data_IF_881315381579
#
_entry.id   IF_881315381579
#
_cell.length_a   1.000
_cell.length_b   1.000
_cell.length_c   1.000
_cell.angle_alpha   90.00
_cell.angle_beta   90.00
_cell.angle_gamma   90.00
#
_symmetry.space_group_name_H-M   'P 1'
#
loop_
_entity.id
_entity.type
_entity.pdbx_description
1 polymer ?
#
# COMPACT_ATOMS: atom_id res chain seq x y z
N UNK A 1 33.11 -16.79 -23.61
CA UNK A 1 31.90 -16.25 -24.18
C UNK A 1 30.66 -16.54 -23.72
N UNK A 2 30.34 -17.85 -22.95
CA UNK A 2 29.27 -18.14 -22.74
C UNK A 2 28.09 -17.42 -21.69
N UNK A 3 29.06 -16.35 -20.73
CA UNK A 3 28.02 -15.33 -19.94
C UNK A 3 27.22 -14.23 -20.37
N UNK A 4 28.07 -14.55 -21.71
CA UNK A 4 27.66 -13.35 -23.37
C UNK A 4 26.38 -13.69 -23.91
N UNK A 5 26.54 -15.00 -23.97
CA UNK A 5 25.02 -15.41 -24.80
C UNK A 5 23.88 -16.01 -23.53
N UNK A 6 23.96 -16.03 -22.37
CA UNK A 6 23.28 -16.02 -21.32
C UNK A 6 22.57 -14.88 -21.19
N UNK A 7 23.06 -13.69 -21.39
CA UNK A 7 22.71 -12.27 -21.04
C UNK A 7 21.60 -12.02 -22.30
N UNK A 8 22.34 -12.63 -23.25
CA UNK A 8 21.47 -11.85 -24.67
C UNK A 8 20.01 -12.89 -24.52
N UNK A 9 20.01 -14.08 -24.56
CA UNK A 9 18.91 -15.08 -24.24
C UNK A 9 18.30 -14.50 -22.73
N UNK A 10 18.35 -13.98 -21.63
CA UNK A 10 17.32 -13.36 -21.19
C UNK A 10 16.94 -11.92 -21.36
N UNK A 11 17.67 -10.96 -22.40
CA UNK A 11 17.18 -9.96 -22.95
C UNK A 11 15.85 -10.26 -23.89
N UNK A 12 16.43 -10.80 -24.69
CA UNK A 12 15.15 -11.86 -25.97
C UNK A 12 14.28 -11.66 -25.37
N UNK A 13 13.73 -12.78 -23.66
CA UNK A 13 12.45 -13.30 -23.42
C UNK A 13 11.54 -12.16 -22.95
N UNK A 14 12.36 -11.27 -22.33
CA UNK A 14 12.20 -10.12 -22.02
C UNK A 14 11.28 -9.19 -22.79
N UNK A 15 11.75 -8.63 -24.27
CA UNK A 15 11.01 -8.04 -25.03
C UNK A 15 10.28 -8.98 -25.71
N UNK A 16 9.99 -9.89 -26.20
CA UNK A 16 8.61 -11.02 -26.23
C UNK A 16 7.70 -11.19 -25.44
N UNK A 17 7.94 -10.97 -24.29
CA UNK A 17 6.76 -10.70 -23.46
C UNK A 17 6.50 -9.37 -23.38
N UNK A 18 6.90 -8.51 -23.71
CA UNK A 18 6.71 -7.08 -23.50
C UNK A 18 5.56 -6.66 -24.96
N UNK A 19 5.71 -7.31 -26.23
CA UNK A 19 5.38 -7.16 -27.15
C UNK A 19 3.96 -7.98 -27.33
N UNK A 20 3.95 -9.33 -26.35
CA UNK A 20 2.46 -10.02 -26.41
C UNK A 20 1.53 -9.16 -25.61
N UNK A 21 1.77 -8.39 -24.49
CA UNK A 21 0.99 -8.23 -23.27
C UNK A 21 0.74 -6.68 -24.63
N UNK A 22 1.06 -5.82 -25.56
CA UNK A 22 0.88 -4.61 -26.28
C UNK A 22 -0.39 -5.41 -27.26
N UNK A 23 -0.27 -6.26 -27.41
CA UNK A 23 -1.37 -7.05 -28.70
C UNK A 23 -2.71 -7.09 -28.38
N UNK A 24 -2.77 -7.51 -27.33
CA UNK A 24 -4.21 -8.43 -26.92
C UNK A 24 -5.26 -7.49 -26.52
N UNK A 25 -5.31 -6.07 -26.20
CA UNK A 25 -6.63 -5.00 -25.28
C UNK A 25 -7.28 -3.82 -26.73
N UNK A 26 -6.83 -4.31 -27.76
CA UNK A 26 -6.94 -3.37 -28.65
C UNK A 26 -8.32 -4.17 -29.33
N UNK A 27 -9.85 -4.16 -28.90
CA UNK A 27 -10.69 -3.95 -29.57
C UNK A 27 -12.09 -3.53 -28.80
N UNK A 28 -12.63 -2.38 -29.54
CA UNK A 28 -14.10 -1.94 -29.60
C UNK A 28 -14.74 -1.65 -28.33
N UNK A 29 -14.75 -0.14 -27.94
CA UNK A 29 -16.13 0.55 -27.92
C UNK A 29 -16.15 2.09 -29.04
N UNK A 30 -16.71 2.20 -29.64
CA UNK A 30 -17.15 3.81 -30.32
C UNK A 30 -16.88 4.81 -29.52
N UNK A 31 -16.26 5.74 -30.11
CA UNK A 31 -16.44 7.31 -28.79
C UNK A 31 -17.91 8.00 -30.25
N UNK A 32 -18.48 8.57 -29.50
CA UNK A 32 -19.61 9.58 -30.22
C UNK A 32 -19.56 10.72 -29.08
N UNK A 33 -19.34 11.56 -29.38
CA UNK A 33 -19.28 12.96 -28.84
C UNK A 33 -20.73 13.21 -27.93
N UNK A 34 -19.96 14.00 -27.15
CA UNK A 34 -21.23 15.38 -26.72
C UNK A 34 -19.95 16.07 -26.11
N UNK A 35 -19.72 17.42 -27.17
CA UNK A 35 -18.74 18.67 -27.30
C UNK A 35 -19.54 19.72 -25.82
N UNK A 36 -19.54 19.90 -24.59
CA UNK A 36 -19.41 21.21 -24.22
C UNK A 36 -18.76 22.00 -23.99
N UNK A 37 -18.28 23.55 -24.12
CA UNK A 37 -17.38 23.98 -23.89
C UNK A 37 -17.08 25.11 -22.51
N UNK A 38 -16.30 24.71 -21.49
CA UNK A 38 -15.74 24.72 -20.11
C UNK A 38 -14.83 24.61 -20.16
N UNK A 39 -13.50 25.10 -20.51
CA UNK A 39 -11.98 24.71 -19.87
C UNK A 39 -11.81 25.45 -18.89
N UNK A 40 -11.41 24.39 -17.65
CA UNK A 40 -10.58 24.65 -16.83
C UNK A 40 -10.44 23.77 -15.61
N UNK A 41 -10.08 22.26 -15.78
CA UNK A 41 -9.53 21.60 -14.89
C UNK A 41 -8.44 20.57 -15.27
N UNK A 42 -7.03 20.70 -15.55
CA UNK A 42 -6.59 19.92 -16.13
C UNK A 42 -6.43 19.09 -14.93
N UNK A 43 -7.40 17.75 -14.90
CA UNK A 43 -7.35 16.57 -14.51
C UNK A 43 -6.41 15.69 -15.36
N UNK A 44 -5.52 15.36 -14.22
CA UNK A 44 -4.13 14.31 -14.63
C UNK A 44 -4.83 13.05 -15.48
N UNK A 45 -4.38 12.75 -16.51
CA UNK A 45 -5.17 11.39 -16.52
C UNK A 45 -5.49 10.35 -15.67
N UNK A 46 -6.20 9.72 -15.46
CA UNK A 46 -5.85 8.79 -14.08
C UNK A 46 -5.62 7.60 -13.76
N UNK A 47 -4.52 7.04 -15.02
CA UNK A 47 -3.52 6.38 -15.18
C UNK A 47 -2.16 6.84 -14.06
N UNK A 48 -2.10 8.01 -14.23
CA UNK A 48 -1.05 8.89 -13.32
C UNK A 48 -1.18 8.92 -11.74
N UNK A 49 -2.59 9.13 -11.54
CA UNK A 49 -3.19 9.51 -9.97
C UNK A 49 -2.98 8.14 -9.35
N UNK A 50 -3.34 6.84 -10.33
CA UNK A 50 -3.37 5.62 -9.51
C UNK A 50 -1.79 5.25 -9.42
N UNK A 51 -0.85 5.48 -10.79
CA UNK A 51 0.70 5.44 -10.38
C UNK A 51 1.21 6.30 -8.84
N UNK A 52 0.90 7.66 -9.08
CA UNK A 52 1.12 8.04 -7.95
C UNK A 52 0.96 7.38 -6.54
N UNK A 53 -0.52 7.28 -6.13
CA UNK A 53 -1.30 6.92 -5.17
C UNK A 53 -0.31 5.37 -4.59
N UNK A 54 -0.24 4.63 -6.11
CA UNK A 54 0.27 3.23 -5.35
C UNK A 54 1.92 3.46 -4.89
N UNK A 55 2.88 4.15 -5.28
CA UNK A 55 4.12 4.84 -4.90
C UNK A 55 3.94 5.06 -3.70
N UNK A 56 3.03 6.41 -2.61
CA UNK A 56 3.01 6.47 -1.48
C UNK A 56 2.17 4.90 -0.80
N UNK A 57 1.26 4.20 -1.51
CA UNK A 57 0.92 3.41 -0.63
C UNK A 57 2.35 2.32 -0.07
N UNK A 58 3.14 1.84 -1.25
CA UNK A 58 4.28 1.47 -0.99
C UNK A 58 5.24 1.75 -0.18
N UNK A 59 5.17 3.09 0.18
CA UNK A 59 6.41 4.13 1.17
C UNK A 59 5.37 3.49 2.45
N UNK A 60 4.31 3.47 2.88
CA UNK A 60 3.58 2.93 4.05
C UNK A 60 3.88 1.61 3.90
N UNK A 61 3.74 0.44 3.05
CA UNK A 61 3.77 -0.84 3.32
C UNK A 61 5.48 -1.28 3.93
N UNK A 62 6.49 -0.97 2.81
CA UNK A 62 8.13 -0.60 3.09
C UNK A 62 8.23 -0.22 4.77
N UNK A 63 7.54 0.57 5.11
CA UNK A 63 7.57 1.31 6.41
C UNK A 63 7.15 0.76 7.70
N UNK A 64 6.07 0.25 7.49
CA UNK A 64 4.81 -0.75 8.14
C UNK A 64 5.74 -2.11 8.13
N UNK A 65 6.54 -3.19 7.11
CA UNK A 65 7.25 -4.27 7.18
C UNK A 65 8.18 -4.11 7.88
N UNK A 66 8.99 -2.90 7.91
CA UNK A 66 10.39 -2.58 8.97
C UNK A 66 9.57 -3.09 9.81
N UNK A 67 8.92 -2.48 11.00
CA UNK A 67 8.56 -2.50 12.12
C UNK A 67 8.18 -3.75 12.33
N UNK A 68 7.44 -4.23 11.55
CA UNK A 68 6.09 -5.72 11.29
C UNK A 68 7.82 -6.66 11.83
N UNK A 69 8.43 -6.98 11.19
CA UNK A 69 9.63 -7.98 11.04
C UNK A 69 10.12 -7.85 12.53
N UNK A 70 10.26 -6.62 13.18
CA UNK A 70 10.64 -6.26 14.83
C UNK A 70 9.54 -6.74 16.14
N UNK A 71 8.04 -6.78 15.49
CA UNK A 71 7.40 -6.40 16.60
C UNK A 71 7.05 -8.17 17.37
N UNK A 72 8.01 -8.90 17.22
CA UNK A 72 7.78 -10.33 18.54
C UNK A 72 9.51 -9.97 18.93
N UNK A 73 10.25 -9.47 19.03
CA UNK A 73 11.40 -9.20 19.90
C UNK A 73 11.32 -8.77 21.14
N UNK A 74 11.88 -9.86 21.93
CA UNK A 74 11.35 -9.42 23.63
C UNK A 74 12.67 -8.24 23.91
N UNK A 75 13.46 -7.48 22.80
CA UNK A 75 13.84 -5.95 23.49
C UNK A 75 13.75 -5.58 22.06
N UNK A 76 14.29 -4.17 22.40
CA UNK A 76 14.71 -3.12 21.04
C UNK A 76 16.13 -2.79 21.68
N UNK A 77 17.32 -3.04 20.39
CA UNK A 77 19.02 -2.21 20.27
C UNK A 77 17.90 -0.47 19.73
N UNK A 78 19.36 0.13 20.02
CA UNK A 78 19.50 1.71 19.65
C UNK A 78 18.86 1.80 17.95
N UNK A 79 19.52 0.83 17.14
CA UNK A 79 19.22 0.75 15.74
C UNK A 79 17.59 0.52 15.22
N UNK A 80 17.10 -0.46 16.12
CA UNK A 80 15.49 -0.85 15.97
C UNK A 80 14.68 0.07 16.77
N UNK A 81 14.96 0.99 17.69
CA UNK A 81 14.36 2.00 18.35
C UNK A 81 13.83 3.14 16.92
N UNK A 82 15.67 3.44 16.62
CA UNK A 82 15.90 4.37 15.27
C UNK A 82 14.71 4.19 13.96
N UNK A 83 14.57 2.60 13.49
CA UNK A 83 13.83 2.54 12.68
C UNK A 83 12.63 2.17 12.72
N UNK A 84 12.21 2.54 14.03
CA UNK A 84 10.52 2.33 14.65
C UNK A 84 10.43 4.13 14.70
N UNK A 85 10.64 4.59 14.75
CA UNK A 85 10.64 6.30 14.64
C UNK A 85 10.68 6.71 13.30
N UNK A 86 11.39 6.33 12.40
CA UNK A 86 11.65 6.99 11.09
C UNK A 86 10.53 6.18 10.71
N UNK A 87 10.23 4.82 10.94
CA UNK A 87 8.67 4.07 9.97
C UNK A 87 7.50 5.04 10.48
N UNK A 88 7.47 5.39 11.81
CA UNK A 88 6.88 6.41 12.36
C UNK A 88 5.63 7.34 11.57
N UNK A 89 6.95 7.78 11.08
CA UNK A 89 7.28 9.65 10.86
C UNK A 89 6.72 9.76 9.26
N UNK A 90 7.83 8.62 8.63
CA UNK A 90 7.38 8.28 6.52
C UNK A 90 5.83 7.83 6.99
N UNK A 91 5.31 6.88 7.44
CA UNK A 91 3.63 6.74 7.56
C UNK A 91 2.93 7.61 8.14
N UNK A 92 3.30 8.59 8.81
CA UNK A 92 2.24 9.76 9.04
C UNK A 92 2.44 10.87 8.09
N UNK A 93 4.05 11.38 7.66
CA UNK A 93 3.93 11.93 6.35
C UNK A 93 3.28 11.73 5.00
N UNK A 94 3.44 10.45 4.79
CA UNK A 94 2.69 9.41 3.83
C UNK A 94 0.89 9.87 3.89
N UNK A 95 0.66 9.55 5.02
CA UNK A 95 -0.69 9.16 5.14
C UNK A 95 -1.14 10.46 4.98
N UNK A 96 -0.93 11.66 5.50
CA UNK A 96 -1.04 12.88 5.78
C UNK A 96 -0.83 13.36 4.03
N UNK A 97 -0.16 13.10 3.68
CA UNK A 97 -0.20 13.27 1.74
C UNK A 97 -1.39 12.72 1.40
N UNK A 98 -1.47 11.51 1.44
CA UNK A 98 -2.78 10.66 0.53
C UNK A 98 -4.41 11.36 1.50
N UNK A 99 -4.39 11.83 2.61
CA UNK A 99 -6.01 12.22 3.09
C UNK A 99 -5.83 13.42 2.30
N UNK A 100 -4.69 14.28 1.64
CA UNK A 100 -5.42 15.74 1.52
C UNK A 100 -5.18 15.63 -0.21
N UNK A 101 -4.31 14.49 -0.96
CA UNK A 101 -4.45 14.28 -2.06
C UNK A 101 -5.45 13.45 -2.73
N UNK A 102 -5.66 12.22 -2.45
CA UNK A 102 -6.82 11.41 -2.32
C UNK A 102 -8.12 11.07 -1.60
N UNK A 103 -8.16 12.51 -1.62
CA UNK A 103 -9.11 12.27 -0.27
C UNK A 103 -10.93 11.82 -0.84
N UNK A 104 -11.44 11.49 -0.65
CA UNK A 104 -12.82 10.98 -0.75
C UNK A 104 -14.31 10.85 0.39
N UNK A 105 -14.20 12.36 0.21
CA UNK A 105 -15.32 12.99 1.29
C UNK A 105 -16.66 12.57 1.36
N UNK A 106 -17.26 11.77 0.35
CA UNK A 106 -18.44 10.95 0.47
C UNK A 106 -17.86 9.51 1.09
N UNK A 107 -16.61 9.31 1.30
CA UNK A 107 -16.53 8.01 1.74
C UNK A 107 -16.09 7.61 3.29
N UNK A 108 -16.88 8.23 4.33
CA UNK A 108 -16.57 8.63 5.94
C UNK A 108 -15.62 6.99 6.29
N UNK A 109 -15.87 5.83 6.14
CA UNK A 109 -15.07 5.32 5.94
C UNK A 109 -13.30 5.01 6.05
N UNK A 110 -13.24 5.45 4.56
CA UNK A 110 -12.20 5.66 3.91
C UNK A 110 -11.53 7.17 4.83
N UNK A 111 -12.12 7.47 4.93
CA UNK A 111 -11.16 9.02 5.46
C UNK A 111 -10.88 8.76 7.31
N UNK A 112 -12.26 7.99 7.85
CA UNK A 112 -11.74 8.02 9.31
C UNK A 112 -10.56 6.90 9.13
N UNK A 113 -10.52 5.58 8.26
CA UNK A 113 -9.81 4.91 8.48
C UNK A 113 -7.99 5.21 8.16
N UNK A 114 -7.92 6.64 7.48
CA UNK A 114 -6.80 7.61 6.92
C UNK A 114 -6.83 8.28 8.40
N UNK A 115 -7.01 8.98 8.90
CA UNK A 115 -7.08 9.66 10.02
C UNK A 115 -6.75 8.44 11.04
N UNK A 116 -7.07 7.15 11.25
CA UNK A 116 -6.68 7.29 12.84
C UNK A 116 -5.56 6.23 11.94
N UNK A 117 -5.33 5.53 11.00
CA UNK A 117 -3.54 5.38 10.28
C UNK A 117 -2.48 6.50 10.75
N UNK A 118 -2.91 7.68 10.33
CA UNK A 118 -1.90 9.01 10.89
C UNK A 118 -1.87 8.89 12.30
N UNK A 119 -2.99 9.09 13.33
CA UNK A 119 -3.00 8.68 14.31
C UNK A 119 -1.82 7.91 14.94
N UNK A 120 -2.28 6.49 14.75
CA UNK A 120 -1.76 5.26 15.45
C UNK A 120 -0.06 5.72 14.62
N UNK A 121 0.25 6.07 13.22
CA UNK A 121 1.42 6.07 13.03
C UNK A 121 2.43 7.41 13.99
N UNK A 122 1.61 8.37 14.17
CA UNK A 122 2.28 9.30 15.00
C UNK A 122 2.60 9.07 16.67
N UNK A 123 1.70 8.43 16.71
CA UNK A 123 2.05 7.57 18.91
C UNK A 123 3.11 6.61 18.24
N UNK A 124 3.02 5.97 17.42
CA UNK A 124 4.04 5.19 17.01
C UNK A 124 5.70 5.69 17.39
N UNK A 125 5.65 6.67 16.49
CA UNK A 125 7.04 7.55 16.69
C UNK A 125 7.34 8.03 18.03
N UNK A 126 6.17 8.28 18.60
CA UNK A 126 5.86 8.76 20.09
C UNK A 126 6.43 7.87 21.23
N UNK A 127 5.90 6.73 21.40
CA UNK A 127 6.53 5.60 21.77
C UNK A 127 7.94 5.09 21.77
N UNK A 128 8.33 5.13 20.87
CA UNK A 128 10.06 5.02 20.26
C UNK A 128 10.65 6.09 20.98
N UNK A 129 10.37 7.71 20.84
CA UNK A 129 11.17 8.84 21.48
C UNK A 129 10.94 8.43 23.36
N UNK A 130 10.24 8.07 23.64
CA UNK A 130 9.73 7.56 24.45
C UNK A 130 10.60 6.46 25.50
N UNK A 131 11.69 5.55 24.68
CA UNK A 131 11.70 4.23 24.98
C UNK A 131 12.12 3.75 26.33
N UNK A 132 12.85 4.64 26.79
CA UNK A 132 13.49 4.35 28.29
C UNK A 132 12.42 4.40 29.57
N UNK A 133 11.11 4.35 28.84
CA UNK A 133 9.91 4.37 29.81
C UNK A 133 9.73 2.58 30.15
N UNK A 134 9.16 2.54 31.09
CA UNK A 134 8.62 1.32 31.94
C UNK A 134 7.42 0.61 30.67
N UNK A 135 7.15 -0.71 30.30
CA UNK A 135 5.74 -0.67 29.14
C UNK A 135 6.62 -0.36 27.94
N UNK A 136 7.53 0.26 27.25
CA UNK A 136 7.67 0.75 26.29
C UNK A 136 7.84 -0.05 24.81
N UNK A 137 8.02 -1.31 25.84
CA UNK A 137 8.27 -2.32 24.36
C UNK A 137 7.10 -3.17 24.43
N UNK A 138 6.06 -3.37 25.24
CA UNK A 138 4.48 -3.55 25.12
C UNK A 138 4.11 -2.55 23.93
N UNK A 139 3.93 -1.17 24.63
CA UNK A 139 3.37 -0.33 23.85
C UNK A 139 3.67 -0.44 22.71
N UNK A 140 4.80 -0.18 21.88
CA UNK A 140 5.24 0.17 20.59
C UNK A 140 4.56 -1.73 20.27
N UNK A 141 4.87 -3.37 20.42
CA UNK A 141 3.94 -4.14 20.10
C UNK A 141 2.84 -3.85 20.01
N UNK A 142 2.18 -3.17 20.62
CA UNK A 142 0.52 -2.65 20.57
C UNK A 142 0.30 -1.80 19.53
N UNK A 143 1.04 -1.16 19.36
CA UNK A 143 0.63 0.34 18.30
C UNK A 143 1.28 -0.26 17.27
N UNK A 144 2.29 -1.64 16.53
CA UNK A 144 2.19 -2.22 15.65
C UNK A 144 0.89 -2.98 14.65
N UNK A 145 0.14 -3.45 15.73
CA UNK A 145 -1.22 -3.86 15.94
C UNK A 145 -2.05 -3.43 15.43
N UNK A 146 -1.94 -2.08 16.30
CA UNK A 146 -3.07 -1.32 16.01
C UNK A 146 -3.17 -0.56 14.11
N UNK A 147 -1.55 -0.31 14.09
CA UNK A 147 -1.42 0.31 12.77
C UNK A 147 -1.97 -1.34 11.61
N UNK A 148 -1.96 -2.21 11.77
CA UNK A 148 -2.56 -3.37 11.27
C UNK A 148 -3.68 -3.31 10.96
N UNK A 149 -4.34 -3.28 11.73
CA UNK A 149 -6.14 -3.04 12.01
C UNK A 149 -6.39 -2.06 11.50
N UNK A 150 -5.93 -0.77 11.01
CA UNK A 150 -6.21 0.08 10.18
C UNK A 150 -6.22 -0.25 8.74
N UNK A 151 -5.13 -0.76 8.74
CA UNK A 151 -4.59 -1.46 7.13
C UNK A 151 -5.89 -2.54 6.59
N UNK A 152 -6.42 -3.71 7.56
CA UNK A 152 -7.04 -4.60 7.18
C UNK A 152 -8.39 -3.69 7.16
N UNK A 153 -8.51 -2.93 7.99
CA UNK A 153 -10.39 -2.61 7.53
C UNK A 153 -9.79 -1.67 6.18
N UNK A 154 -9.37 -1.17 6.13
CA UNK A 154 -9.58 0.36 5.31
C UNK A 154 -9.14 -0.85 3.94
N UNK A 155 -8.16 -2.05 3.57
CA UNK A 155 -8.22 -3.10 2.70
C UNK A 155 -9.82 -3.87 2.36
N UNK A 156 -10.54 -4.33 3.48
CA UNK A 156 -11.73 -4.82 3.41
C UNK A 156 -12.77 -3.89 3.04
N UNK A 157 -12.62 -2.95 3.84
CA UNK A 157 -13.82 -1.86 2.71
C UNK A 157 -13.47 -1.10 1.65
N UNK A 158 -12.51 -0.97 0.87
CA UNK A 158 -12.16 -1.42 -0.55
C UNK A 158 -12.09 -2.91 -1.66
N UNK A 159 -11.83 -3.30 -0.78
CA UNK A 159 -12.71 -4.91 -1.52
C UNK A 159 -11.17 -5.04 -2.28
N UNK A 160 -9.78 -4.61 -1.20
CA UNK A 160 -8.32 -4.81 -1.85
C UNK A 160 -8.10 -5.92 -1.08
N UNK A 161 -7.50 -6.78 -1.68
CA UNK A 161 -7.22 -8.46 -1.77
C UNK A 161 -5.33 -8.42 -1.00
N UNK A 162 -4.65 -8.22 -0.33
CA UNK A 162 -3.36 -7.84 -0.30
C UNK A 162 -3.30 -9.71 -0.09
N UNK A 163 -2.24 -10.65 -0.71
CA UNK A 163 -2.13 -11.70 -1.03
C UNK A 163 -2.88 -12.27 -1.78
N UNK A 164 -3.31 -12.08 -2.76
CA UNK A 164 -3.90 -12.84 -3.38
C UNK A 164 -4.18 -14.54 -3.78
N UNK A 165 -2.74 -14.61 -3.29
CA UNK A 165 -2.17 -16.30 -3.63
C UNK A 165 -2.39 -16.85 -2.16
N UNK A 166 -2.60 -16.85 -1.40
CA UNK A 166 -2.96 -17.10 0.27
C UNK A 166 -4.73 -17.12 0.28
N UNK A 167 -5.45 -16.72 -0.38
CA UNK A 167 -6.79 -16.36 -0.39
C UNK A 167 -7.58 -16.97 -1.94
N UNK A 168 -7.06 -18.08 -2.54
CA UNK A 168 -7.55 -18.06 -4.06
C UNK A 168 -8.34 -19.42 -3.53
N UNK A 169 -9.58 -18.75 -3.67
CA UNK A 169 -11.01 -19.85 -3.39
C UNK A 169 -10.70 -20.64 -4.45
N UNK A 170 -10.15 -21.73 -3.65
CA UNK A 170 -10.90 -23.38 -4.67
C UNK A 170 -12.20 -22.97 -4.78
N UNK A 171 -12.83 -22.93 -6.16
CA UNK A 171 -14.07 -22.62 -6.81
C UNK A 171 -14.82 -24.19 -6.36
N UNK A 172 -14.34 -25.21 -5.38
CA UNK A 172 -15.00 -26.51 -4.97
C UNK A 172 -15.67 -26.25 -3.93
N UNK A 173 -15.66 -25.76 -2.91
CA UNK A 173 -16.99 -25.19 -2.23
C UNK A 173 -18.60 -25.29 -2.85
N UNK A 174 -19.23 -26.31 -3.09
CA UNK A 174 -20.34 -26.65 -3.68
C UNK A 174 -20.91 -25.81 -2.46
N UNK A 175 -22.36 -25.07 -2.96
CA UNK A 175 -23.28 -24.63 -2.48
C UNK A 175 -24.04 -25.78 -1.46
N UNK A 176 -24.33 -25.55 -0.14
CA UNK A 176 -25.14 -26.28 0.53
C UNK A 176 -26.39 -26.83 0.24
N UNK A 177 -26.85 -27.53 -0.12
CA UNK A 177 -28.20 -27.98 -1.33
C UNK A 177 -29.04 -27.19 -0.30
N UNK A 178 -30.09 -26.97 -0.63
CA UNK A 178 -31.37 -26.35 -0.03
C UNK A 178 -32.12 -27.15 0.49
#
# INVERSE_FOLDING_TARGET
MYKLLIALCIFSIVIFQYKTNVESSDKNIPAEQLKGPDELIGEEPPEKEKSELALLMQGIDESYKAVEEMSGYYKYNKKQWKIIIEAGENITKITKQVRIKFAKPDDWTYEEQMELMQVEAEKMAEIARNKDKDGTLEDQQWQVRRLRQTCAKCHKHLDIHIYPNLYKKNHTEKSPAP
#
